data_IF_541573819526
#
_entry.id   IF_541573819526
#
_cell.length_a   1.000
_cell.length_b   1.000
_cell.length_c   1.000
_cell.angle_alpha   90.00
_cell.angle_beta   90.00
_cell.angle_gamma   90.00
#
_symmetry.space_group_name_H-M   'P 1'
#
loop_
_entity.id
_entity.type
_entity.pdbx_description
1 polymer ?
#
# COMPACT_ATOMS: atom_id res chain seq x y z
N UNK A 1 -17.87 11.31 7.96
CA UNK A 1 -17.31 10.46 8.22
C UNK A 1 -17.14 9.69 7.06
N UNK A 2 -15.30 9.11 6.46
CA UNK A 2 -15.11 8.68 5.12
C UNK A 2 -15.35 7.42 5.35
N UNK A 3 -15.65 6.31 4.75
CA UNK A 3 -15.96 4.71 4.50
C UNK A 3 -14.29 4.55 4.95
N UNK A 4 -13.09 4.86 4.56
CA UNK A 4 -11.84 4.89 4.87
C UNK A 4 -11.68 5.44 6.11
N UNK A 5 -12.92 6.05 7.15
CA UNK A 5 -11.94 6.09 8.68
C UNK A 5 -12.78 5.64 9.47
N UNK A 6 -13.17 4.40 9.33
CA UNK A 6 -13.75 3.59 9.81
C UNK A 6 -12.77 2.66 10.56
N UNK A 7 -13.05 2.10 12.69
CA UNK A 7 -12.17 1.81 12.96
C UNK A 7 -11.82 0.42 12.34
N UNK A 8 -10.70 -0.24 12.34
CA UNK A 8 -10.43 -1.98 11.79
C UNK A 8 -11.13 -2.46 12.29
N UNK A 9 -11.41 -3.00 13.33
CA UNK A 9 -12.89 -3.92 13.50
C UNK A 9 -14.17 -3.97 13.01
N UNK A 10 -14.52 -3.14 13.14
CA UNK A 10 -15.77 -2.35 12.63
C UNK A 10 -15.50 -2.23 10.83
N UNK A 11 -14.61 -2.03 10.07
CA UNK A 11 -14.31 -2.31 8.86
C UNK A 11 -14.94 -3.33 8.77
N UNK A 12 -13.88 -4.58 9.36
CA UNK A 12 -13.94 -5.91 9.07
C UNK A 12 -15.19 -6.39 9.27
N UNK A 13 -15.70 -6.40 10.72
CA UNK A 13 -16.89 -6.56 10.72
C UNK A 13 -18.04 -6.12 9.12
N UNK A 14 -18.43 -4.63 8.58
CA UNK A 14 -18.76 -4.67 7.46
C UNK A 14 -18.73 -5.73 6.29
N UNK A 15 -17.52 -6.14 6.22
CA UNK A 15 -17.05 -6.90 5.13
C UNK A 15 -17.51 -8.13 5.38
N UNK A 16 -17.74 -8.89 7.25
CA UNK A 16 -18.13 -10.51 6.78
C UNK A 16 -20.05 -10.09 6.81
N UNK A 17 -20.39 -9.10 7.42
CA UNK A 17 -21.71 -8.73 7.00
C UNK A 17 -22.01 -8.62 5.75
N UNK A 18 -21.67 -7.82 4.67
CA UNK A 18 -21.72 -7.95 2.99
C UNK A 18 -21.56 -9.49 2.81
N UNK A 19 -20.85 -10.16 2.83
CA UNK A 19 -20.34 -11.22 2.81
C UNK A 19 -21.21 -12.29 3.21
N UNK A 20 -22.00 -12.37 3.88
CA UNK A 20 -23.60 -13.11 4.49
C UNK A 20 -24.45 -12.49 3.59
N UNK A 21 -24.39 -11.55 3.66
CA UNK A 21 -25.86 -10.85 2.61
C UNK A 21 -25.73 -11.15 1.12
N UNK A 22 -24.47 -11.68 0.75
CA UNK A 22 -24.24 -11.66 -0.74
C UNK A 22 -24.59 -13.14 -0.67
N UNK A 23 -24.41 -14.34 -0.09
CA UNK A 23 -24.03 -15.46 -0.22
C UNK A 23 -25.66 -16.45 0.61
N UNK A 24 -26.87 -15.45 1.40
CA UNK A 24 -27.97 -15.75 1.34
C UNK A 24 -29.11 -16.84 0.79
N UNK A 25 -28.99 -16.67 -0.63
CA UNK A 25 -29.71 -17.29 -1.48
C UNK A 25 -28.93 -17.75 -2.93
N UNK A 26 -27.60 -18.16 -2.24
CA UNK A 26 -26.53 -19.03 -3.30
C UNK A 26 -26.57 -20.05 -2.75
N UNK A 27 -26.59 -21.08 -3.78
CA UNK A 27 -26.11 -22.48 -3.32
C UNK A 27 -24.56 -22.31 -2.70
N UNK A 28 -23.89 -24.10 -2.29
CA UNK A 28 -22.88 -23.79 -2.15
C UNK A 28 -21.38 -24.01 -2.93
N UNK A 29 -22.06 -24.17 -4.49
CA UNK A 29 -21.13 -24.17 -5.83
C UNK A 29 -21.04 -22.67 -6.01
N UNK A 30 -22.66 -21.59 -5.86
CA UNK A 30 -22.92 -20.68 -6.69
C UNK A 30 -21.82 -19.61 -5.11
N UNK A 31 -21.95 -19.91 -4.12
CA UNK A 31 -21.15 -19.21 -2.99
C UNK A 31 -19.13 -19.28 -3.01
N UNK A 32 -19.04 -20.69 -3.57
CA UNK A 32 -17.84 -20.56 -3.84
C UNK A 32 -16.96 -19.81 -4.90
N UNK A 33 -17.81 -20.14 -6.21
CA UNK A 33 -17.38 -19.42 -7.18
C UNK A 33 -17.88 -17.84 -7.14
N UNK A 34 -19.01 -17.06 -6.24
CA UNK A 34 -18.94 -16.01 -6.05
C UNK A 34 -17.31 -15.19 -4.94
N UNK A 35 -17.39 -16.05 -3.95
CA UNK A 35 -16.20 -16.05 -3.09
C UNK A 35 -14.72 -15.93 -3.52
N UNK A 36 -14.46 -17.00 -4.45
CA UNK A 36 -13.29 -16.77 -5.28
C UNK A 36 -13.17 -15.58 -6.20
N UNK A 37 -14.13 -15.07 -6.71
CA UNK A 37 -14.18 -13.97 -7.50
C UNK A 37 -14.00 -12.68 -7.14
N UNK A 38 -14.70 -12.87 -5.88
CA UNK A 38 -14.76 -11.38 -4.82
C UNK A 38 -12.83 -11.15 -4.07
N UNK A 39 -12.77 -11.65 -4.40
CA UNK A 39 -11.04 -12.45 -3.48
C UNK A 39 -10.51 -12.02 -4.55
N UNK A 40 -10.50 -12.61 -5.20
CA UNK A 40 -9.56 -12.54 -6.81
C UNK A 40 -9.29 -10.78 -7.18
N UNK A 41 -10.64 -10.15 -7.09
CA UNK A 41 -10.95 -8.72 -6.93
C UNK A 41 -10.03 -7.96 -6.07
N UNK A 42 -10.01 -8.34 -4.59
CA UNK A 42 -9.48 -7.63 -3.75
C UNK A 42 -7.98 -7.97 -3.51
N UNK A 43 -7.37 -9.15 -4.44
CA UNK A 43 -6.03 -9.38 -4.25
C UNK A 43 -5.11 -8.58 -5.76
N UNK A 44 -6.10 -8.55 -6.36
CA UNK A 44 -5.96 -7.42 -7.76
C UNK A 44 -5.67 -6.35 -7.35
N UNK A 45 -6.11 -5.60 -6.25
CA UNK A 45 -5.99 -4.46 -5.63
C UNK A 45 -4.84 -4.07 -4.66
N UNK A 46 -5.11 -5.40 -3.71
CA UNK A 46 -4.11 -4.77 -3.25
C UNK A 46 -2.39 -5.04 -3.87
N UNK A 47 -2.46 -6.35 -5.22
CA UNK A 47 -1.42 -6.39 -5.35
C UNK A 47 -0.40 -4.95 -6.41
N UNK A 48 -1.55 -4.32 -7.04
CA UNK A 48 -1.15 -2.96 -7.43
C UNK A 48 -1.20 -1.97 -6.35
N UNK A 49 -1.52 -2.26 -5.52
CA UNK A 49 -0.83 -0.95 -4.01
C UNK A 49 0.52 -1.14 -3.71
N UNK A 50 0.74 -2.83 -3.94
CA UNK A 50 1.90 -3.41 -2.89
C UNK A 50 3.14 -2.79 -4.16
N UNK A 51 2.85 -2.87 -5.50
CA UNK A 51 3.79 -2.31 -6.18
C UNK A 51 3.89 -1.07 -6.55
N UNK A 52 3.25 -0.24 -6.37
CA UNK A 52 3.30 1.23 -6.26
C UNK A 52 3.78 1.58 -5.17
N UNK A 53 3.73 1.54 -4.14
CA UNK A 53 4.30 1.50 -2.60
C UNK A 53 5.68 1.28 -2.94
N UNK A 54 6.26 -0.02 -3.84
CA UNK A 54 7.24 -0.51 -3.65
C UNK A 54 8.24 0.17 -4.67
N UNK A 55 7.63 0.60 -5.83
CA UNK A 55 8.14 1.38 -6.49
C UNK A 55 8.71 3.18 -6.07
N UNK A 56 7.58 3.41 -5.01
CA UNK A 56 7.87 4.81 -4.67
C UNK A 56 8.79 4.58 -3.38
N UNK A 57 9.17 3.25 -2.81
CA UNK A 57 9.95 3.26 -1.60
C UNK A 57 11.24 3.12 -2.44
N UNK A 58 11.66 2.60 -3.26
CA UNK A 58 12.81 3.04 -4.50
C UNK A 58 13.21 4.09 -4.91
N UNK A 59 12.19 5.00 -5.26
CA UNK A 59 12.37 6.35 -5.95
C UNK A 59 13.34 7.23 -4.71
N UNK A 60 12.25 7.05 -3.65
CA UNK A 60 12.78 8.04 -2.21
C UNK A 60 14.14 7.59 -2.06
N UNK A 61 14.02 5.87 -2.14
CA UNK A 61 15.76 5.69 -1.51
C UNK A 61 16.68 6.66 -2.21
N UNK A 62 16.59 6.14 -3.37
CA UNK A 62 17.44 7.06 -4.93
C UNK A 62 17.59 8.08 -4.57
N UNK A 63 16.31 8.70 -4.28
CA UNK A 63 16.49 10.54 -4.28
C UNK A 63 17.03 10.92 -2.97
N UNK A 64 17.02 10.24 -2.05
CA UNK A 64 17.93 10.30 -0.49
C UNK A 64 19.21 10.08 -0.96
N UNK A 65 19.68 9.26 -1.63
CA UNK A 65 20.90 8.61 -1.86
C UNK A 65 21.80 9.65 -2.79
N UNK A 66 21.22 10.26 -3.84
CA UNK A 66 21.64 11.68 -4.12
C UNK A 66 22.23 12.57 -3.42
N UNK A 67 20.57 13.53 -2.68
CA UNK A 67 21.10 14.24 -1.66
C UNK A 67 22.15 14.14 -0.83
N UNK A 68 22.14 13.00 -0.18
CA UNK A 68 23.61 12.53 0.99
C UNK A 68 24.82 12.67 0.08
N UNK A 69 24.75 12.30 -1.52
CA UNK A 69 25.98 12.71 -2.26
C UNK A 69 26.31 13.89 -2.41
N UNK A 70 25.39 14.84 -2.82
CA UNK A 70 25.60 16.05 -2.72
C UNK A 70 25.75 16.99 -1.35
N UNK A 71 25.01 16.68 -0.48
CA UNK A 71 25.70 17.53 1.03
C UNK A 71 27.32 16.74 1.20
N UNK A 72 27.41 15.64 1.07
CA UNK A 72 29.25 15.22 1.05
C UNK A 72 30.12 16.19 0.40
N UNK A 73 29.73 16.25 -0.57
CA UNK A 73 30.56 17.49 -1.07
C UNK A 73 30.67 18.57 -1.39
N UNK A 74 29.08 18.98 -0.56
CA UNK A 74 29.43 20.74 -0.07
C UNK A 74 30.58 20.65 1.20
N UNK A 75 30.32 19.46 2.30
CA UNK A 75 30.85 19.28 3.40
C UNK A 75 32.29 19.56 3.08
N UNK A 76 33.00 18.87 1.61
CA UNK A 76 34.01 18.74 1.67
C UNK A 76 34.81 20.03 0.85
N UNK A 77 33.92 20.70 0.41
CA UNK A 77 33.66 22.12 -0.52
C UNK A 77 34.16 22.90 0.64
N UNK A 78 33.64 23.20 2.20
CA UNK A 78 33.53 23.85 3.11
C UNK A 78 34.93 23.47 4.11
N UNK A 79 35.20 22.09 4.12
CA UNK A 79 36.54 22.04 4.70
C UNK A 79 38.17 22.91 3.82
N UNK A 80 37.72 22.81 2.67
CA UNK A 80 38.76 22.97 2.00
C UNK A 80 39.09 24.27 2.29
N UNK A 81 37.73 25.41 2.25
CA UNK A 81 38.10 26.68 1.87
C UNK A 81 38.48 26.99 3.91
N UNK A 82 38.03 26.38 4.76
CA UNK A 82 38.59 26.37 6.12
C UNK A 82 40.28 26.50 6.45
N UNK A 83 40.68 25.06 5.61
CA UNK A 83 41.81 24.66 5.12
C UNK A 83 42.79 26.06 4.82
N UNK A 84 42.15 26.41 4.12
CA UNK A 84 42.95 28.21 2.96
C UNK A 84 43.19 29.18 4.23
#
# INVERSE_FOLDING_TARGET
MSFFNLPPEQFTLLAYLVGALLAQNLDSDEQNSLGNFVEAVGQAILTIAAQEQLQQSQNNNAQMCEEVALIKKQIELLERKLKR
#
